data_IF_388061777820
#
_entry.id   IF_388061777820
#
_cell.length_a   1.000
_cell.length_b   1.000
_cell.length_c   1.000
_cell.angle_alpha   90.00
_cell.angle_beta   90.00
_cell.angle_gamma   90.00
#
_symmetry.space_group_name_H-M   'P 1'
#
loop_
_entity.id
_entity.type
_entity.pdbx_description
1 polymer ?
#
# COMPACT_ATOMS: atom_id res chain seq x y z
N UNK A 1 -24.04 -19.54 22.55
CA UNK A 1 -23.71 -18.08 21.41
C UNK A 1 -22.71 -17.63 21.91
N UNK A 2 -21.76 -18.29 21.54
CA UNK A 2 -19.97 -17.70 22.21
C UNK A 2 -19.74 -15.86 21.58
N UNK A 3 -19.56 -15.22 22.46
CA UNK A 3 -19.53 -13.58 22.25
C UNK A 3 -18.30 -14.14 21.25
N UNK A 4 -18.30 -13.26 19.68
CA UNK A 4 -17.45 -12.72 19.27
C UNK A 4 -16.25 -11.59 19.53
N UNK A 5 -15.64 -11.71 20.42
CA UNK A 5 -14.43 -10.73 20.53
C UNK A 5 -14.16 -10.01 19.56
N UNK A 6 -14.63 -9.04 19.58
CA UNK A 6 -14.90 -7.95 18.11
C UNK A 6 -12.88 -8.18 17.59
N UNK A 7 -12.67 -9.15 16.97
CA UNK A 7 -11.19 -9.24 16.82
C UNK A 7 -10.73 -8.17 16.07
N UNK A 8 -10.16 -7.26 16.65
CA UNK A 8 -9.31 -6.12 16.43
C UNK A 8 -8.07 -6.46 15.08
N UNK A 9 -8.07 -6.44 14.11
CA UNK A 9 -7.38 -6.92 12.78
C UNK A 9 -5.69 -6.20 13.32
N UNK A 10 -5.21 -7.81 13.17
CA UNK A 10 -3.99 -7.53 13.53
C UNK A 10 -3.29 -6.63 12.41
N UNK A 11 -1.91 -6.34 12.29
CA UNK A 11 -0.85 -5.72 11.34
C UNK A 11 -0.85 -6.48 9.85
N UNK A 12 -0.82 -8.19 10.15
CA UNK A 12 -0.79 -8.75 9.44
C UNK A 12 -2.20 -8.92 8.72
N UNK A 13 -3.17 -9.14 9.19
CA UNK A 13 -4.82 -9.14 8.45
C UNK A 13 -5.38 -8.30 7.99
N UNK A 14 -4.87 -7.24 8.76
CA UNK A 14 -5.93 -6.00 8.63
C UNK A 14 -5.02 -5.24 7.93
N UNK A 15 -3.65 -5.21 7.48
CA UNK A 15 -2.76 -4.02 6.93
C UNK A 15 -1.84 -4.64 5.78
N UNK A 16 -1.28 -5.75 5.61
CA UNK A 16 -0.15 -6.50 5.01
C UNK A 16 -1.06 -7.47 4.02
N UNK A 17 -1.75 -8.19 4.37
CA UNK A 17 -2.53 -8.64 3.28
C UNK A 17 -3.57 -8.30 2.60
N UNK A 18 -4.42 -7.10 2.47
CA UNK A 18 -5.22 -6.29 1.57
C UNK A 18 -3.93 -5.23 0.80
N UNK A 19 -3.24 -4.75 1.40
CA UNK A 19 -2.22 -4.13 0.63
C UNK A 19 -1.36 -4.86 -0.45
N UNK A 20 -0.75 -5.86 -0.24
CA UNK A 20 -0.33 -7.13 -0.94
C UNK A 20 -1.13 -6.96 -2.19
N UNK A 21 -2.47 -8.11 -2.13
CA UNK A 21 -3.51 -7.81 -2.57
C UNK A 21 -3.74 -7.20 -3.58
N UNK A 22 -4.17 -5.58 -3.43
CA UNK A 22 -4.30 -4.77 -4.35
C UNK A 22 -2.98 -4.45 -4.95
N UNK A 23 -1.89 -4.38 -4.71
CA UNK A 23 -0.88 -4.12 -5.56
C UNK A 23 -0.39 -5.12 -6.71
N UNK A 24 -0.48 -6.29 -5.93
CA UNK A 24 -0.31 -7.30 -7.29
C UNK A 24 -1.38 -7.77 -7.66
N UNK A 25 -2.61 -7.24 -7.48
CA UNK A 25 -3.91 -8.09 -8.22
C UNK A 25 -3.77 -6.91 -9.46
N UNK A 26 -3.65 -5.81 -9.54
CA UNK A 26 -4.08 -4.72 -10.90
C UNK A 26 -2.76 -4.57 -11.52
N UNK A 27 -1.72 -5.01 -11.25
CA UNK A 27 -0.07 -4.56 -11.97
C UNK A 27 -0.01 -5.80 -12.28
N UNK A 28 -0.10 -6.76 -11.86
CA UNK A 28 -0.08 -8.23 -12.57
C UNK A 28 -0.55 -8.29 -13.77
N UNK A 29 -2.68 -8.96 -12.91
CA UNK A 29 -3.16 -9.04 -13.98
C UNK A 29 -3.65 -8.10 -15.31
N UNK A 30 -3.57 -6.35 -15.27
CA UNK A 30 -3.65 -6.02 -16.02
C UNK A 30 -2.42 -4.71 -16.91
N UNK A 31 -1.04 -4.71 -15.86
CA UNK A 31 -0.39 -3.89 -16.74
C UNK A 31 0.92 -4.53 -17.11
N UNK A 32 1.24 -5.59 -16.47
CA UNK A 32 2.60 -6.50 -17.02
C UNK A 32 2.73 -7.26 -18.06
N UNK A 33 1.39 -7.50 -18.42
CA UNK A 33 1.74 -8.33 -19.88
C UNK A 33 2.06 -7.55 -21.06
N UNK A 34 1.05 -6.15 -20.75
CA UNK A 34 1.43 -4.65 -21.95
C UNK A 34 2.43 -3.84 -21.90
N UNK A 35 2.94 -3.98 -21.19
CA UNK A 35 4.20 -2.86 -20.51
C UNK A 35 5.48 -4.55 -20.87
N UNK A 36 5.56 -4.81 -20.56
CA UNK A 36 6.34 -6.16 -21.60
C UNK A 36 6.41 -6.15 -22.92
N UNK A 37 5.20 -6.09 -23.38
CA UNK A 37 5.16 -6.33 -24.92
C UNK A 37 5.50 -5.03 -25.33
N UNK A 38 5.56 -3.80 -24.93
CA UNK A 38 5.50 -2.24 -25.91
C UNK A 38 6.92 -1.92 -25.19
N UNK A 39 7.81 -2.00 -24.12
CA UNK A 39 8.72 -1.73 -23.33
C UNK A 39 10.56 -2.33 -23.68
N UNK A 40 9.49 -4.14 -23.79
CA UNK A 40 10.69 -5.12 -24.07
C UNK A 40 11.51 -5.60 -22.33
N UNK A 41 11.94 -6.48 -22.03
CA UNK A 41 12.10 -6.82 -21.06
C UNK A 41 13.13 -5.97 -19.88
N UNK A 42 14.38 -5.66 -20.28
CA UNK A 42 15.07 -4.75 -19.94
C UNK A 42 14.54 -3.28 -19.51
N UNK A 43 13.71 -3.15 -20.20
CA UNK A 43 13.02 -1.52 -19.70
C UNK A 43 12.18 -1.64 -19.02
N UNK A 44 10.98 -2.83 -18.80
CA UNK A 44 10.16 -2.89 -18.04
C UNK A 44 11.05 -3.34 -16.62
N UNK A 45 12.06 -3.89 -16.43
CA UNK A 45 13.11 -4.43 -15.25
C UNK A 45 13.12 -2.53 -14.66
N UNK A 46 14.01 -1.89 -15.60
CA UNK A 46 14.18 -0.31 -14.84
C UNK A 46 12.98 -0.08 -14.23
N UNK A 47 11.85 0.09 -14.88
CA UNK A 47 10.65 0.85 -14.14
C UNK A 47 10.40 0.32 -13.15
N UNK A 48 10.12 -1.26 -12.83
CA UNK A 48 9.51 -2.00 -11.88
C UNK A 48 10.74 -1.51 -10.48
N UNK A 49 12.08 -1.38 -10.61
CA UNK A 49 12.85 -0.80 -9.64
C UNK A 49 12.45 0.49 -9.34
N UNK A 50 12.69 1.42 -10.25
CA UNK A 50 12.07 2.45 -9.94
C UNK A 50 10.98 3.17 -9.09
N UNK A 51 10.11 2.34 -9.77
CA UNK A 51 8.66 2.51 -9.20
C UNK A 51 8.70 1.87 -7.61
N UNK A 52 9.31 0.52 -7.48
CA UNK A 52 9.52 0.25 -6.19
C UNK A 52 10.25 1.06 -5.11
N UNK A 53 11.06 1.84 -5.90
CA UNK A 53 12.07 2.58 -5.03
C UNK A 53 10.90 3.75 -4.38
N UNK A 54 9.89 4.79 -5.57
CA UNK A 54 9.20 5.87 -5.19
C UNK A 54 8.05 4.91 -4.32
N UNK A 55 7.70 3.50 -3.82
CA UNK A 55 6.55 3.16 -3.44
C UNK A 55 7.35 3.28 -1.80
N UNK A 56 8.33 2.66 -2.16
CA UNK A 56 9.14 2.68 -0.53
C UNK A 56 9.97 3.95 0.34
N UNK A 57 9.88 5.30 -0.63
CA UNK A 57 9.93 6.46 0.07
C UNK A 57 8.78 6.61 0.28
N UNK A 58 7.74 6.59 -0.88
CA UNK A 58 5.87 7.06 -0.04
C UNK A 58 5.80 6.42 1.31
N UNK A 59 6.38 5.04 1.43
CA UNK A 59 5.65 4.22 2.15
C UNK A 59 6.07 4.73 3.50
N UNK A 60 7.86 5.16 4.00
CA UNK A 60 8.27 5.47 4.76
C UNK A 60 7.96 7.14 5.26
N UNK A 61 7.18 7.75 4.38
CA UNK A 61 6.61 9.17 4.76
C UNK A 61 5.30 9.01 5.39
N UNK A 62 4.56 8.11 4.98
CA UNK A 62 3.12 7.75 5.44
C UNK A 62 3.46 7.12 6.85
N UNK A 63 4.60 6.11 6.90
CA UNK A 63 5.04 5.74 8.00
C UNK A 63 5.22 6.56 9.37
N UNK A 64 6.10 7.88 8.73
CA UNK A 64 6.88 8.87 9.78
C UNK A 64 5.59 9.50 10.44
N UNK A 65 4.40 9.90 9.18
CA UNK A 65 3.43 10.69 9.45
C UNK A 65 2.51 10.16 10.80
N UNK A 66 2.05 8.49 10.57
CA UNK A 66 1.23 8.05 10.98
C UNK A 66 2.04 8.12 12.23
N UNK A 67 2.99 8.03 12.67
CA UNK A 67 3.79 7.57 14.51
C UNK A 67 3.65 9.20 14.89
N UNK A 68 3.74 10.42 14.40
CA UNK A 68 3.76 11.90 14.80
C UNK A 68 2.01 11.83 15.41
N UNK A 69 1.39 11.33 14.85
CA UNK A 69 -0.09 11.69 15.24
C UNK A 69 -1.06 10.63 15.71
N UNK A 70 -1.59 10.75 16.89
CA UNK A 70 -2.85 9.99 17.42
C UNK A 70 -3.97 9.52 16.46
N UNK A 71 -3.71 8.35 15.31
CA UNK A 71 -4.68 8.16 14.50
C UNK A 71 -6.22 7.30 14.92
N UNK A 72 -6.92 8.07 14.78
CA UNK A 72 -8.54 8.27 15.07
C UNK A 72 -9.04 7.01 13.78
N UNK A 73 -10.32 7.27 14.23
CA UNK A 73 -11.14 6.04 13.46
C UNK A 73 -11.16 6.12 12.00
N UNK A 74 -10.87 7.15 11.43
CA UNK A 74 -10.95 7.53 9.86
C UNK A 74 -9.63 7.39 9.16
N UNK A 75 -8.95 6.39 9.41
CA UNK A 75 -7.54 5.62 8.71
C UNK A 75 -7.13 6.61 7.72
N UNK A 76 -7.21 6.81 6.53
CA UNK A 76 -6.02 7.84 5.96
C UNK A 76 -6.68 8.85 5.71
N UNK A 77 -7.87 9.13 5.37
CA UNK A 77 -8.26 10.94 5.49
C UNK A 77 -8.04 11.21 6.83
N UNK A 78 -8.04 10.29 7.54
CA UNK A 78 -8.03 11.43 9.16
C UNK A 78 -6.60 11.52 9.03
N UNK A 79 -5.94 10.84 8.70
CA UNK A 79 -4.45 11.17 8.73
C UNK A 79 -3.69 12.49 7.73
N UNK A 80 -4.32 12.72 6.78
CA UNK A 80 -4.02 13.67 5.91
C UNK A 80 -5.11 15.42 6.09
N UNK A 81 -6.21 15.15 6.68
CA UNK A 81 -7.17 16.18 7.01
C UNK A 81 -6.22 16.81 8.44
N UNK A 82 -5.81 16.16 9.28
CA UNK A 82 -4.88 16.65 10.73
C UNK A 82 -3.26 17.15 10.48
N UNK A 83 -2.93 16.45 8.77
CA UNK A 83 -1.43 16.54 8.74
C UNK A 83 -1.08 17.79 8.15
N UNK A 84 -2.21 18.06 7.20
CA UNK A 84 -2.30 19.55 6.47
C UNK A 84 -3.37 20.41 6.59
N UNK A 85 -4.14 20.42 7.28
CA UNK A 85 -5.17 21.12 8.00
C UNK A 85 -6.17 21.22 7.15
#
# INVERSE_FOLDING_TARGET
MSEDTSAKFGTLKGVFIPSALTIFGVIMYLRMGWMVAHVGLIGSIVIITLSSMITFMTGLSIAATATNMKVGAGGAYYMISRSFG
#
